data_IF_132578537115
#
_entry.id   IF_132578537115
#
_cell.length_a   1.000
_cell.length_b   1.000
_cell.length_c   1.000
_cell.angle_alpha   90.00
_cell.angle_beta   90.00
_cell.angle_gamma   90.00
#
_symmetry.space_group_name_H-M   'P 1'
#
loop_
_entity.id
_entity.type
_entity.pdbx_description
1 polymer ?
#
# COMPACT_ATOMS: atom_id res chain seq x y z
N UNK A 1 -27.82 -19.35 -24.06
CA UNK A 1 -28.42 -18.57 -22.90
C UNK A 1 -27.57 -18.77 -21.59
N UNK A 2 -27.10 -20.14 -21.50
CA UNK A 2 -26.94 -20.64 -20.35
C UNK A 2 -25.29 -19.63 -19.68
N UNK A 3 -24.56 -19.68 -21.21
CA UNK A 3 -23.28 -19.35 -20.97
C UNK A 3 -22.90 -17.95 -20.38
N UNK A 4 -23.78 -17.11 -20.94
CA UNK A 4 -23.86 -15.80 -20.77
C UNK A 4 -24.11 -15.22 -19.38
N UNK A 5 -24.83 -16.09 -18.85
CA UNK A 5 -25.04 -15.55 -17.10
C UNK A 5 -24.24 -16.51 -16.66
N UNK A 6 -23.32 -17.67 -16.59
CA UNK A 6 -22.66 -18.05 -15.55
C UNK A 6 -21.00 -17.30 -16.20
N UNK A 7 -20.65 -16.59 -17.50
CA UNK A 7 -19.91 -15.36 -17.49
C UNK A 7 -20.16 -14.20 -16.77
N UNK A 8 -21.58 -13.90 -16.71
CA UNK A 8 -21.37 -12.54 -15.92
C UNK A 8 -20.92 -12.88 -14.43
N UNK A 9 -21.47 -14.24 -13.82
CA UNK A 9 -21.43 -14.32 -12.28
C UNK A 9 -19.94 -14.52 -12.24
N UNK A 10 -18.74 -15.04 -12.64
CA UNK A 10 -17.15 -14.87 -12.90
C UNK A 10 -16.66 -13.29 -13.57
N UNK A 11 -17.15 -12.56 -14.28
CA UNK A 11 -17.19 -11.16 -14.41
C UNK A 11 -17.94 -9.94 -13.55
N UNK A 12 -18.31 -10.57 -12.38
CA UNK A 12 -18.50 -9.78 -10.51
C UNK A 12 -17.69 -10.26 -9.81
N UNK A 13 -17.06 -10.87 -10.28
CA UNK A 13 -15.33 -10.37 -9.28
C UNK A 13 -15.18 -9.07 -9.03
N UNK A 14 -14.88 -8.46 -8.19
CA UNK A 14 -13.96 -6.93 -7.86
C UNK A 14 -12.74 -7.47 -8.21
N UNK A 15 -12.05 -6.49 -9.03
CA UNK A 15 -11.07 -7.05 -9.59
C UNK A 15 -10.26 -5.96 -8.56
N UNK A 16 -9.50 -7.08 -7.61
CA UNK A 16 -8.55 -6.62 -6.24
C UNK A 16 -8.62 -5.50 -7.01
N UNK A 17 -8.76 -4.19 -6.62
CA UNK A 17 -8.33 -2.96 -6.34
C UNK A 17 -6.82 -2.59 -5.64
N UNK A 18 -5.64 -2.99 -6.86
CA UNK A 18 -4.40 -2.70 -6.94
C UNK A 18 -4.65 -1.20 -6.94
N UNK A 19 -3.81 -0.64 -6.20
CA UNK A 19 -3.85 0.62 -6.29
C UNK A 19 -2.77 0.66 -7.31
N UNK A 20 -2.93 1.58 -8.74
CA UNK A 20 -2.82 1.68 -9.89
C UNK A 20 -1.54 2.88 -9.25
N UNK A 21 -0.44 1.95 -9.17
CA UNK A 21 1.58 2.94 -8.67
C UNK A 21 1.66 3.25 -9.90
N UNK A 22 2.15 4.73 -10.03
CA UNK A 22 3.46 5.04 -10.42
C UNK A 22 5.14 4.82 -9.82
N UNK A 23 5.35 3.53 -10.98
CA UNK A 23 6.92 3.86 -9.83
C UNK A 23 7.52 5.48 -10.20
N UNK A 24 7.43 5.39 -8.75
CA UNK A 24 7.99 6.84 -8.02
C UNK A 24 8.33 6.92 -6.89
N UNK A 25 9.66 6.95 -6.83
CA UNK A 25 10.39 7.49 -5.48
C UNK A 25 10.05 8.49 -4.77
N UNK A 26 8.97 8.50 -4.14
CA UNK A 26 8.58 9.48 -3.05
C UNK A 26 7.94 9.52 -2.16
N UNK A 27 9.20 9.05 -1.45
CA UNK A 27 9.16 9.17 0.21
C UNK A 27 7.93 9.68 1.11
N UNK A 28 7.29 8.97 1.93
CA UNK A 28 6.40 9.67 2.97
C UNK A 28 6.88 8.99 4.41
N UNK A 29 6.76 10.02 5.21
CA UNK A 29 6.72 9.49 6.55
C UNK A 29 5.76 9.35 7.76
N UNK A 30 5.42 7.83 7.95
CA UNK A 30 4.22 7.20 8.81
C UNK A 30 4.38 7.72 10.28
N UNK A 31 3.42 7.61 10.85
CA UNK A 31 2.86 7.78 12.29
C UNK A 31 3.58 6.87 13.16
N UNK A 32 4.18 5.65 12.71
CA UNK A 32 4.99 5.02 13.28
C UNK A 32 6.64 4.95 13.67
N UNK A 33 6.84 6.29 12.59
CA UNK A 33 8.38 6.54 12.39
C UNK A 33 9.00 5.90 11.72
N UNK A 34 8.38 5.22 10.42
CA UNK A 34 9.24 4.31 9.34
C UNK A 34 9.15 5.56 8.48
N UNK A 35 10.00 5.53 7.07
CA UNK A 35 9.56 6.06 5.85
C UNK A 35 9.46 4.78 4.85
N UNK A 36 8.34 5.70 4.11
CA UNK A 36 7.79 4.39 3.31
C UNK A 36 8.14 4.95 1.77
N UNK A 37 8.45 3.60 1.06
CA UNK A 37 9.43 3.87 0.12
C UNK A 37 8.85 5.11 -0.76
N UNK A 38 7.19 4.93 -1.57
CA UNK A 38 6.27 5.25 -1.77
C UNK A 38 4.85 5.45 -1.07
N UNK A 39 3.91 6.44 -1.61
CA UNK A 39 3.13 6.25 -1.02
C UNK A 39 1.91 5.00 -1.10
N UNK A 40 2.44 4.27 -2.26
CA UNK A 40 1.77 2.89 -2.07
C UNK A 40 2.32 1.55 -0.99
N UNK A 41 3.26 1.35 -1.40
CA UNK A 41 3.71 0.52 0.39
C UNK A 41 3.26 0.94 1.57
N UNK A 42 2.99 2.70 1.60
CA UNK A 42 2.58 2.99 2.60
C UNK A 42 0.78 2.73 3.25
N UNK A 43 0.01 2.84 1.56
CA UNK A 43 -1.16 1.85 1.76
C UNK A 43 -1.31 0.66 1.89
N UNK A 44 -0.12 -0.45 1.45
CA UNK A 44 -0.35 -1.78 2.03
C UNK A 44 -0.03 -2.18 3.15
N UNK A 45 0.50 -0.99 3.62
CA UNK A 45 1.03 -1.75 5.22
C UNK A 45 -0.42 -0.84 6.19
N UNK A 46 -0.95 0.15 5.77
CA UNK A 46 -2.02 0.93 6.36
C UNK A 46 -3.54 -0.13 6.26
N UNK A 47 -3.16 -0.85 5.40
CA UNK A 47 -4.53 -1.80 5.07
C UNK A 47 -4.35 -2.98 6.35
N UNK A 48 -3.05 -3.20 7.08
CA UNK A 48 -2.79 -4.20 8.21
C UNK A 48 -3.11 -2.98 9.12
N UNK A 49 -2.49 -2.22 9.14
CA UNK A 49 -2.45 -0.80 10.32
C UNK A 49 -3.39 0.09 10.39
N UNK A 50 -4.63 -0.29 10.40
CA UNK A 50 -5.49 1.34 9.91
C UNK A 50 -5.17 2.57 10.88
N UNK A 51 -4.78 2.36 11.60
CA UNK A 51 -4.23 3.40 12.74
C UNK A 51 -2.92 4.00 11.67
N UNK A 52 -2.21 3.78 10.95
CA UNK A 52 -1.28 3.80 10.15
C UNK A 52 -1.53 5.74 9.52
N UNK A 53 -0.95 6.66 9.48
CA UNK A 53 -1.22 8.15 8.86
C UNK A 53 -0.10 8.13 8.55
N UNK A 54 -0.11 9.31 7.46
CA UNK A 54 1.04 9.68 7.17
C UNK A 54 1.64 11.24 8.03
N UNK A 55 2.42 11.31 8.50
CA UNK A 55 2.59 12.62 9.02
C UNK A 55 3.22 13.33 8.25
N UNK A 56 4.24 13.94 7.17
CA UNK A 56 4.80 14.09 6.42
C UNK A 56 5.45 13.57 5.40
N UNK A 57 5.23 14.55 3.92
CA UNK A 57 6.05 13.67 2.74
C UNK A 57 7.52 13.83 3.05
N UNK A 58 8.08 12.94 2.02
CA UNK A 58 9.25 12.82 2.44
C UNK A 58 9.76 11.32 3.14
N UNK A 59 10.87 11.86 3.68
CA UNK A 59 11.39 10.36 4.64
C UNK A 59 11.18 11.16 6.30
N UNK A 60 11.42 10.39 6.85
CA UNK A 60 11.10 10.83 8.35
C UNK A 60 12.47 11.12 8.93
N UNK A 61 12.45 12.51 9.66
CA UNK A 61 13.87 12.74 10.18
C UNK A 61 14.82 11.97 11.43
N UNK A 62 14.08 11.16 12.17
CA UNK A 62 14.35 10.29 12.85
C UNK A 62 13.72 8.84 12.56
N UNK A 63 14.33 8.10 11.96
CA UNK A 63 13.94 7.14 11.78
C UNK A 63 14.33 5.98 12.74
N UNK A 64 13.37 4.74 12.95
CA UNK A 64 13.61 4.19 14.51
C UNK A 64 14.77 3.50 13.68
N UNK A 65 15.59 3.63 14.25
CA UNK A 65 17.37 2.82 13.61
C UNK A 65 16.74 1.33 14.78
N UNK A 66 15.75 0.71 14.82
CA UNK A 66 16.56 -0.67 14.77
C UNK A 66 15.61 -1.79 14.61
N UNK A 67 14.39 -1.61 14.04
CA UNK A 67 13.35 -2.29 13.34
C UNK A 67 13.69 -2.79 11.68
N UNK A 68 13.92 -3.70 11.28
CA UNK A 68 14.01 -4.59 10.31
C UNK A 68 12.71 -4.29 9.72
N UNK A 69 12.19 -3.50 8.90
CA UNK A 69 11.29 -3.28 8.44
C UNK A 69 11.52 -4.13 6.85
N UNK A 70 10.45 -5.26 7.06
CA UNK A 70 10.41 -5.99 5.86
C UNK A 70 10.20 -5.17 4.31
N UNK A 71 11.47 -5.22 4.09
CA UNK A 71 12.02 -4.75 2.68
C UNK A 71 13.11 -5.14 2.38
N UNK A 72 13.25 -6.98 2.49
CA UNK A 72 13.95 -8.06 1.62
C UNK A 72 13.05 -8.07 0.84
N UNK A 73 13.79 -7.29 -0.25
CA UNK A 73 13.57 -7.41 -1.71
C UNK A 73 14.80 -8.09 -2.25
#
# INVERSE_FOLDING_TARGET
MIVVLAIALLLSLPQNGQPHCAYGRKPVCGSDGFTYFNRCDFEVVKAIHRNLTIVHYGACTHQKANQKHMFSV
#
